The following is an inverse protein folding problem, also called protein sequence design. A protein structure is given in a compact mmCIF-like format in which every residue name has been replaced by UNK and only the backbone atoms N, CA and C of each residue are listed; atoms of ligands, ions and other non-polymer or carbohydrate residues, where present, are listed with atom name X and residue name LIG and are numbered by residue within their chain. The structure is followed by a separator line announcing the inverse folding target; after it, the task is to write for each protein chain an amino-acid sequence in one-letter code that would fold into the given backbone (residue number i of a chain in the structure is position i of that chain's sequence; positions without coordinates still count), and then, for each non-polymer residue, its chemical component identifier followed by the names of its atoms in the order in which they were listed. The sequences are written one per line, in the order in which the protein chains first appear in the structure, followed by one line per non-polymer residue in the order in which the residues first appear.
data_IF_396173445074
#
_entry.id   IF_396173445074
#
_cell.length_a   1.000
_cell.length_b   1.000
_cell.length_c   1.000
_cell.angle_alpha   90.00
_cell.angle_beta   90.00
_cell.angle_gamma   90.00
#
_symmetry.space_group_name_H-M   'P 1'
#
loop_
_entity.id
_entity.type
_entity.pdbx_description
1 polymer ?
#
# COMPACT_ATOMS: atom_id res chain seq x y z
N UNK A 1 -41.28 37.26 1.25
CA UNK A 1 -42.11 35.59 0.70
C UNK A 1 -41.30 35.12 -0.26
N UNK A 2 -40.35 34.58 -0.18
CA UNK A 2 -39.93 33.32 -1.22
C UNK A 2 -40.77 33.17 -2.97
N UNK A 3 -40.15 33.17 -3.82
CA UNK A 3 -40.97 32.36 -4.66
C UNK A 3 -39.98 31.35 -5.49
N UNK A 4 -41.03 30.31 -5.58
CA UNK A 4 -39.91 29.10 -6.48
C UNK A 4 -40.51 29.26 -8.27
N UNK A 5 -39.02 29.65 -8.85
CA UNK A 5 -39.85 30.30 -10.33
C UNK A 5 -38.90 29.27 -11.07
N UNK A 6 -38.42 28.29 -10.66
CA UNK A 6 -37.94 26.81 -11.59
C UNK A 6 -37.92 25.56 -10.41
N UNK A 7 -38.14 24.87 -11.26
CA UNK A 7 -38.11 23.52 -10.73
C UNK A 7 -37.83 22.45 -11.70
N UNK A 8 -36.59 21.68 -11.52
CA UNK A 8 -36.09 21.20 -12.54
C UNK A 8 -35.90 19.60 -11.94
N UNK A 9 -37.11 18.59 -12.45
CA UNK A 9 -36.68 17.45 -11.85
C UNK A 9 -35.78 16.23 -13.31
N UNK A 10 -34.51 15.30 -12.36
CA UNK A 10 -34.19 14.45 -13.16
C UNK A 10 -33.79 13.36 -12.41
N UNK A 11 -33.58 12.46 -13.44
CA UNK A 11 -32.87 11.19 -13.00
C UNK A 11 -31.77 11.15 -12.35
N UNK A 12 -31.14 10.25 -11.29
CA UNK A 12 -29.99 10.17 -10.98
C UNK A 12 -30.00 8.93 -10.57
N UNK A 13 -28.69 7.95 -10.55
CA UNK A 13 -28.44 7.28 -10.26
C UNK A 13 -27.08 6.99 -8.72
N UNK A 14 -26.85 5.84 -8.42
CA UNK A 14 -26.14 5.38 -7.13
C UNK A 14 -25.53 4.47 -7.80
N UNK A 15 -24.22 4.22 -7.82
CA UNK A 15 -23.71 2.67 -8.65
C UNK A 15 -23.75 2.22 -6.91
N UNK A 16 -23.60 0.70 -6.89
CA UNK A 16 -23.33 0.04 -5.82
C UNK A 16 -21.82 -0.22 -5.96
N UNK A 17 -20.89 0.03 -4.63
CA UNK A 17 -19.50 -0.49 -4.57
C UNK A 17 -19.04 -1.68 -6.01
N UNK A 18 -17.91 -1.40 -6.37
CA UNK A 18 -17.34 -2.62 -7.51
C UNK A 18 -16.65 -3.49 -6.35
N UNK A 19 -16.75 -5.00 -6.49
CA UNK A 19 -15.67 -5.86 -5.89
C UNK A 19 -14.39 -5.59 -4.98
N UNK A 20 -14.19 -6.06 -4.35
CA UNK A 20 -13.14 -5.32 -3.32
C UNK A 20 -11.94 -6.10 -3.81
N UNK A 21 -10.85 -4.90 -4.09
CA UNK A 21 -9.34 -5.21 -4.31
C UNK A 21 -8.86 -4.82 -2.92
N UNK A 22 -7.49 -5.52 -2.30
CA UNK A 22 -7.18 -5.41 -1.34
C UNK A 22 -7.26 -3.83 -0.54
N UNK A 23 -6.78 -2.55 -1.03
CA UNK A 23 -6.37 -1.29 -0.91
C UNK A 23 -8.12 -1.19 -0.81
N UNK A 24 -9.48 -1.38 -1.28
CA UNK A 24 -10.62 -1.36 -1.11
C UNK A 24 -11.11 -2.05 0.21
N UNK A 25 -11.10 -3.24 0.13
CA UNK A 25 -10.73 -3.91 1.54
C UNK A 25 -10.59 -3.17 2.64
N UNK A 26 -8.98 -3.39 2.82
CA UNK A 26 -8.28 -2.57 4.20
C UNK A 26 -8.89 -1.40 4.38
N UNK A 27 -9.21 -0.17 3.49
CA UNK A 27 -9.63 1.01 3.30
C UNK A 27 -10.89 0.98 4.12
N UNK A 28 -12.02 0.15 3.83
CA UNK A 28 -13.03 0.22 4.17
C UNK A 28 -13.60 -0.72 5.07
N UNK A 29 -12.79 -1.62 5.19
CA UNK A 29 -12.78 -2.56 6.82
C UNK A 29 -12.11 -1.53 7.98
N UNK A 30 -11.44 -1.39 7.68
CA UNK A 30 -10.33 0.04 8.64
C UNK A 30 -11.47 0.61 9.08
N UNK A 31 -12.32 1.62 8.29
CA UNK A 31 -13.29 2.54 8.43
C UNK A 31 -14.33 1.82 9.51
N UNK A 32 -14.84 0.99 9.04
CA UNK A 32 -15.59 0.26 9.25
C UNK A 32 -15.99 -0.40 10.69
N UNK A 33 -14.44 -1.48 11.25
CA UNK A 33 -14.43 -2.51 12.39
C UNK A 33 -13.30 -1.49 13.17
N UNK A 34 -13.06 -0.52 12.79
CA UNK A 34 -12.06 0.84 13.35
C UNK A 34 -10.91 0.29 14.07
N UNK A 35 -10.09 -0.97 13.26
CA UNK A 35 -9.12 -1.82 13.53
C UNK A 35 -8.00 -1.27 12.44
N UNK A 36 -6.87 -1.10 12.86
CA UNK A 36 -5.62 -1.38 12.01
C UNK A 36 -5.50 -2.26 10.65
N UNK A 37 -5.59 -1.74 9.85
CA UNK A 37 -4.78 -2.62 8.22
C UNK A 37 -3.96 -3.80 8.63
N UNK A 38 -3.74 -4.18 9.08
CA UNK A 38 -2.35 -4.81 9.91
C UNK A 38 -3.49 -6.50 10.05
N UNK A 39 -4.05 -5.94 10.93
CA UNK A 39 -5.16 -6.68 11.75
C UNK A 39 -6.03 -7.11 10.82
N UNK A 40 -6.70 -6.44 9.93
CA UNK A 40 -7.64 -6.39 9.03
C UNK A 40 -7.16 -7.69 7.95
N UNK A 41 -5.53 -7.37 7.54
CA UNK A 41 -4.90 -8.57 6.19
C UNK A 41 -4.91 -9.52 7.38
N UNK A 42 -4.63 -9.52 8.28
CA UNK A 42 -4.47 -11.25 9.32
C UNK A 42 -6.08 -12.10 9.48
N UNK A 43 -7.30 -11.19 9.58
CA UNK A 43 -8.22 -11.66 9.76
C UNK A 43 -8.57 -12.28 8.61
N UNK A 44 -8.39 -11.12 7.29
CA UNK A 44 -8.52 -11.86 5.49
C UNK A 44 -8.10 -12.81 5.34
N UNK A 45 -6.57 -13.46 5.73
CA UNK A 45 -6.06 -14.67 5.45
C UNK A 45 -6.20 -15.82 6.38
N UNK A 46 -7.10 -15.47 7.76
CA UNK A 46 -7.42 -16.62 8.63
C UNK A 46 -8.61 -16.97 7.28
N UNK A 47 -10.01 -16.31 7.09
CA UNK A 47 -11.05 -16.47 5.91
C UNK A 47 -10.43 -17.14 4.78
N UNK A 48 -9.48 -16.44 4.23
CA UNK A 48 -9.20 -17.24 2.80
C UNK A 48 -8.51 -18.61 3.11
N UNK A 49 -7.86 -19.18 4.38
CA UNK A 49 -7.24 -20.33 4.93
C UNK A 49 -8.30 -21.09 5.18
N UNK A 50 -9.46 -20.68 5.71
CA UNK A 50 -10.70 -21.31 6.04
C UNK A 50 -11.37 -21.84 4.49
N UNK A 51 -11.09 -21.02 3.66
CA UNK A 51 -11.97 -21.41 2.31
C UNK A 51 -13.50 -20.40 2.21
N UNK A 52 -13.38 -19.31 2.78
CA UNK A 52 -14.76 -18.29 3.01
C UNK A 52 -14.54 -17.30 1.94
N UNK A 53 -13.52 -17.23 1.15
CA UNK A 53 -13.23 -15.68 0.80
C UNK A 53 -12.13 -16.07 -0.46
N UNK A 54 -12.20 -15.96 -1.58
CA UNK A 54 -11.20 -15.93 -2.69
C UNK A 54 -9.88 -14.79 -1.95
N UNK A 55 -8.21 -15.09 -2.89
CA UNK A 55 -7.71 -14.44 -2.36
C UNK A 55 -7.61 -13.29 -2.09
N UNK A 56 -6.73 -12.62 -0.78
CA UNK A 56 -7.54 -11.58 -0.52
C UNK A 56 -5.87 -9.96 -0.77
N UNK A 57 -5.27 -11.20 -1.31
CA UNK A 57 -4.27 -10.17 -1.90
C UNK A 57 -4.35 -9.99 -3.42
N UNK A 58 -4.73 -9.05 -3.70
CA UNK A 58 -5.87 -8.94 -5.33
C UNK A 58 -5.82 -7.36 -5.62
N UNK A 59 -5.15 -6.87 -6.91
CA UNK A 59 -5.52 -5.42 -7.20
C UNK A 59 -6.59 -5.87 -8.38
N UNK A 60 -7.03 -6.79 -8.63
CA UNK A 60 -8.27 -7.32 -9.44
C UNK A 60 -9.63 -6.81 -9.29
N UNK A 61 -10.67 -6.52 -9.59
CA UNK A 61 -11.85 -5.83 -9.78
C UNK A 61 -12.36 -7.29 -10.56
N UNK A 62 -12.10 -7.97 -10.96
CA UNK A 62 -12.27 -9.05 -11.85
C UNK A 62 -13.70 -10.49 -11.21
N UNK A 63 -14.59 -10.28 -11.65
CA UNK A 63 -15.14 -12.20 -10.94
C UNK A 63 -15.06 -12.91 -12.46
N UNK A 64 -15.01 -14.50 -12.41
CA UNK A 64 -15.09 -15.33 -13.30
C UNK A 64 -16.83 -15.01 -13.94
N UNK A 65 -16.92 -15.47 -14.94
CA UNK A 65 -18.25 -15.93 -15.64
C UNK A 65 -18.93 -17.14 -15.09
N UNK A 66 -18.40 -17.60 -14.49
CA UNK A 66 -18.67 -18.95 -13.93
C UNK A 66 -19.77 -18.63 -12.61
N UNK A 67 -18.95 -18.15 -12.18
CA UNK A 67 -19.75 -17.04 -10.88
C UNK A 67 -20.14 -15.64 -11.14
N UNK A 68 -20.22 -15.32 -12.05
CA UNK A 68 -21.41 -13.93 -12.07
C UNK A 68 -22.64 -14.87 -12.18
N UNK A 69 -22.84 -16.51 -12.74
CA UNK A 69 -24.17 -17.32 -13.71
C UNK A 69 -24.35 -17.71 -11.99
N UNK A 70 -23.81 -18.48 -11.04
CA UNK A 70 -23.45 -19.07 -9.98
C UNK A 70 -24.66 -18.08 -9.20
N UNK A 71 -24.30 -16.77 -8.98
CA UNK A 71 -24.49 -15.63 -8.10
C UNK A 71 -25.84 -15.06 -8.46
N UNK A 72 -26.34 -15.33 -9.74
CA UNK A 72 -27.71 -14.68 -10.36
C UNK A 72 -28.58 -16.31 -9.75
N UNK A 73 -27.97 -17.04 -10.51
CA UNK A 73 -29.05 -18.31 -10.14
C UNK A 73 -29.74 -18.09 -8.80
N UNK A 74 -28.64 -18.13 -7.93
CA UNK A 74 -28.82 -18.76 -6.31
C UNK A 74 -29.56 -17.29 -6.07
N UNK A 75 -29.04 -15.99 -5.90
CA UNK A 75 -29.61 -15.04 -5.36
C UNK A 75 -30.32 -14.18 -5.64
N UNK A 76 -31.37 -14.03 -7.53
CA UNK A 76 -32.78 -13.66 -7.67
C UNK A 76 -33.91 -14.53 -7.15
N UNK A 77 -33.40 -15.62 -6.63
CA UNK A 77 -34.72 -16.23 -5.82
C UNK A 77 -34.75 -15.64 -4.32
N UNK A 78 -33.62 -15.31 -3.53
CA UNK A 78 -33.90 -14.39 -2.39
C UNK A 78 -34.02 -13.12 -2.82
N UNK A 79 -34.08 -12.53 -3.44
CA UNK A 79 -33.81 -11.27 -3.92
C UNK A 79 -34.61 -10.72 -4.93
N UNK A 80 -35.49 -10.96 -5.50
CA UNK A 80 -36.19 -10.86 -6.58
C UNK A 80 -36.07 -9.58 -7.25
N UNK A 81 -35.78 -9.07 -8.58
CA UNK A 81 -35.50 -8.18 -9.16
C UNK A 81 -34.38 -7.21 -8.91
N UNK A 82 -33.26 -8.01 -7.80
CA UNK A 82 -32.38 -6.66 -7.44
C UNK A 82 -30.88 -7.22 -8.30
N UNK A 83 -30.07 -8.37 -9.11
CA UNK A 83 -29.69 -8.66 -9.78
C UNK A 83 -29.46 -7.48 -10.77
N UNK A 84 -28.43 -7.43 -11.36
CA UNK A 84 -27.99 -7.05 -12.49
C UNK A 84 -26.54 -7.09 -13.32
N UNK A 85 -26.40 -8.06 -14.06
CA UNK A 85 -25.13 -8.77 -14.54
C UNK A 85 -23.95 -7.00 -14.69
N UNK A 86 -22.74 -7.37 -14.18
CA UNK A 86 -21.85 -6.63 -14.01
C UNK A 86 -20.72 -6.98 -14.22
N UNK A 87 -19.97 -6.89 -15.21
CA UNK A 87 -18.90 -7.17 -16.05
C UNK A 87 -17.66 -6.04 -15.32
N UNK A 88 -16.47 -6.50 -14.19
CA UNK A 88 -15.53 -5.65 -13.56
C UNK A 88 -14.42 -6.64 -14.41
N UNK A 89 -13.65 -5.72 -14.66
CA UNK A 89 -12.11 -5.85 -15.56
C UNK A 89 -10.99 -5.77 -14.27
N UNK A 90 -10.39 -6.34 -14.37
CA UNK A 90 -8.10 -6.13 -14.12
C UNK A 90 -7.68 -4.74 -14.22
N UNK A 91 -7.35 -4.56 -12.87
CA UNK A 91 -6.84 -2.76 -13.27
C UNK A 91 -5.27 -2.93 -14.53
N UNK A 92 -5.26 -2.08 -15.21
CA UNK A 92 -4.45 -2.03 -16.08
C UNK A 92 -2.66 -2.26 -15.51
N UNK A 93 -2.62 -2.28 -14.35
CA UNK A 93 -1.70 -2.66 -13.45
C UNK A 93 -1.66 -4.22 -12.74
N UNK A 94 -2.71 -5.15 -12.81
CA UNK A 94 -2.67 -6.44 -12.26
C UNK A 94 -1.68 -7.43 -13.00
N UNK A 95 -0.76 -7.66 -11.99
CA UNK A 95 0.23 -8.61 -12.14
C UNK A 95 -0.07 -9.89 -12.56
N UNK A 96 -1.59 -10.21 -12.76
CA UNK A 96 -2.17 -11.79 -13.43
C UNK A 96 -3.69 -10.88 -14.02
N UNK A 97 -3.89 -11.59 -15.29
CA UNK A 97 -4.97 -11.79 -15.63
C UNK A 97 -6.30 -12.96 -14.86
N UNK A 98 -5.46 -13.82 -14.05
CA UNK A 98 -6.48 -14.60 -13.19
C UNK A 98 -6.52 -14.76 -11.46
N UNK A 99 -6.15 -13.33 -11.40
CA UNK A 99 -6.73 -13.26 -9.94
C UNK A 99 -8.14 -12.67 -9.77
N UNK A 100 -9.18 -13.03 -9.38
CA UNK A 100 -10.58 -12.46 -9.06
C UNK A 100 -10.29 -11.40 -7.92
N UNK A 101 -11.51 -10.87 -7.82
CA UNK A 101 -11.63 -9.97 -6.59
C UNK A 101 -12.23 -10.67 -5.28
N UNK A 102 -12.00 -10.09 -4.18
CA UNK A 102 -12.30 -10.43 -2.85
C UNK A 102 -13.24 -10.77 -2.62
N UNK A 103 -14.17 -11.85 -2.49
CA UNK A 103 -15.81 -12.18 -2.69
C UNK A 103 -15.69 -13.58 -1.78
N UNK A 104 -17.01 -13.62 -1.67
CA UNK A 104 -17.58 -14.99 -0.81
C UNK A 104 -17.02 -16.28 -1.93
N UNK A 105 -16.41 -17.19 -1.46
CA UNK A 105 -16.20 -18.59 -2.30
C UNK A 105 -17.29 -19.67 -2.74
N UNK A 106 -18.30 -19.69 -1.15
CA UNK A 106 -19.64 -20.52 -1.80
C UNK A 106 -20.54 -19.42 -1.26
N UNK A 107 -21.85 -19.61 -2.15
CA UNK A 107 -23.13 -19.11 -1.98
C UNK A 107 -23.99 -19.51 -0.99
N UNK A 108 -24.22 -18.53 -0.31
CA UNK A 108 -25.07 -19.06 1.03
C UNK A 108 -26.26 -17.85 1.39
N UNK A 109 -27.32 -17.73 1.91
CA UNK A 109 -27.94 -17.27 2.56
C UNK A 109 -27.35 -16.33 3.87
N UNK A 110 -28.15 -15.15 3.90
CA UNK A 110 -27.59 -14.09 5.04
C UNK A 110 -28.01 -15.05 6.20
N UNK A 111 -29.19 -16.05 6.60
CA UNK A 111 -29.26 -16.04 7.81
C UNK A 111 -28.41 -17.51 8.32
N UNK A 112 -27.55 -17.72 7.29
CA UNK A 112 -26.28 -18.87 7.57
C UNK A 112 -25.32 -18.25 7.10
N UNK A 113 -24.60 -16.73 7.46
CA UNK A 113 -23.34 -16.43 7.38
C UNK A 113 -22.44 -16.90 8.67
N UNK A 114 -23.44 -17.39 10.07
CA UNK A 114 -22.88 -17.08 11.50
C UNK A 114 -22.27 -19.13 11.23
N UNK A 115 -23.32 -19.79 10.57
CA UNK A 115 -22.81 -21.14 10.46
C UNK A 115 -21.61 -21.87 9.43
N UNK A 116 -21.86 -20.49 8.70
CA UNK A 116 -21.15 -20.95 7.59
C UNK A 116 -19.74 -20.78 7.86
N UNK A 117 -19.87 -19.26 8.99
CA UNK A 117 -18.40 -19.38 9.76
C UNK A 117 -18.16 -19.75 10.38
N UNK A 118 -18.94 -20.71 11.41
CA UNK A 118 -18.66 -21.37 12.65
C UNK A 118 -18.53 -22.90 12.09
N UNK A 119 -18.72 -23.34 11.12
CA UNK A 119 -17.99 -24.66 10.21
C UNK A 119 -17.18 -24.50 9.73
N UNK A 120 -16.63 -23.44 9.50
CA UNK A 120 -15.41 -23.15 9.34
C UNK A 120 -14.26 -22.88 9.89
N UNK A 121 -15.09 -23.07 11.23
CA UNK A 121 -14.02 -22.99 12.47
C UNK A 121 -13.65 -21.42 13.16
N UNK A 122 -14.34 -20.30 12.00
CA UNK A 122 -14.38 -18.71 12.49
C UNK A 122 -15.26 -18.35 13.62
N UNK A 123 -14.97 -18.21 14.19
CA UNK A 123 -15.80 -17.77 15.86
C UNK A 123 -15.39 -16.72 16.33
N UNK A 124 -14.27 -15.91 15.85
CA UNK A 124 -13.85 -14.22 16.23
C UNK A 124 -15.21 -13.54 15.64
N UNK A 125 -15.31 -12.59 16.57
CA UNK A 125 -15.97 -11.27 16.13
C UNK A 125 -16.07 -10.10 15.15
N UNK A 126 -14.57 -10.02 15.05
CA UNK A 126 -13.73 -9.47 14.35
C UNK A 126 -13.90 -10.01 12.69
N UNK A 127 -13.55 -11.34 12.72
CA UNK A 127 -13.45 -12.16 11.75
C UNK A 127 -15.06 -12.28 10.64
N UNK A 128 -15.79 -12.50 11.85
CA UNK A 128 -17.19 -12.39 11.71
C UNK A 128 -17.77 -10.87 10.96
N UNK A 129 -17.37 -10.12 11.63
CA UNK A 129 -17.75 -8.80 10.63
C UNK A 129 -17.04 -8.56 9.29
N UNK A 130 -15.84 -8.62 9.48
CA UNK A 130 -15.25 -8.71 8.16
C UNK A 130 -15.84 -9.77 7.05
N UNK A 131 -16.21 -10.72 7.63
CA UNK A 131 -16.70 -11.72 6.40
C UNK A 131 -18.04 -11.14 6.14
N UNK A 132 -18.90 -10.54 6.70
CA UNK A 132 -20.29 -10.38 6.53
C UNK A 132 -20.11 -8.46 5.21
N UNK A 133 -18.92 -7.92 5.73
CA UNK A 133 -18.40 -6.89 5.05
C UNK A 133 -17.97 -6.99 3.73
N UNK A 134 -17.53 -8.34 3.38
CA UNK A 134 -16.72 -8.96 2.01
C UNK A 134 -18.14 -10.02 1.41
N UNK A 135 -18.93 -10.56 2.34
CA UNK A 135 -20.56 -10.75 1.73
C UNK A 135 -21.54 -9.80 1.21
N UNK A 136 -21.34 -8.66 2.08
CA UNK A 136 -22.08 -7.51 1.70
C UNK A 136 -21.65 -6.99 0.38
N UNK A 137 -20.58 -6.66 0.01
CA UNK A 137 -19.57 -5.96 -1.34
C UNK A 137 -20.01 -7.55 -1.98
N UNK A 138 -20.35 -8.30 -2.10
CA UNK A 138 -19.63 -9.55 -3.06
C UNK A 138 -21.47 -9.50 -3.72
N UNK A 139 -22.41 -9.51 -2.66
CA UNK A 139 -23.58 -9.10 -3.24
C UNK A 139 -24.18 -7.81 -4.07
N UNK A 140 -24.04 -6.39 -3.37
CA UNK A 140 -24.02 -5.59 -3.60
C UNK A 140 -23.56 -5.55 -5.27
N UNK A 141 -22.37 -5.55 -5.33
CA UNK A 141 -21.60 -5.76 -6.63
C UNK A 141 -22.30 -6.10 -7.94
N UNK A 142 -23.37 -7.29 -7.66
CA UNK A 142 -23.94 -7.60 -8.81
C UNK A 142 -25.45 -7.16 -8.55
N UNK A 143 -25.70 -6.33 -8.00
CA UNK A 143 -26.70 -5.37 -7.51
C UNK A 143 -27.31 -4.09 -8.54
N UNK A 144 -28.63 -4.14 -8.96
CA UNK A 144 -28.88 -2.84 -9.29
C UNK A 144 -28.86 -1.51 -8.97
N UNK A 145 -28.62 -0.35 -9.79
CA UNK A 145 -28.45 0.81 -9.36
C UNK A 145 -29.14 1.03 -8.24
N UNK A 146 -29.13 2.25 -6.89
CA UNK A 146 -30.27 2.77 -6.20
C UNK A 146 -30.63 4.09 -7.66
N UNK A 147 -32.02 4.19 -7.60
CA UNK A 147 -32.27 5.45 -8.46
C UNK A 147 -32.87 6.77 -7.30
N UNK A 148 -32.87 7.45 -8.20
CA UNK A 148 -33.55 8.54 -7.25
C UNK A 148 -33.98 9.88 -8.53
N UNK A 149 -34.99 10.50 -7.63
CA UNK A 149 -35.74 11.75 -8.72
C UNK A 149 -34.43 12.92 -8.11
N UNK A 150 -33.78 13.44 -8.49
CA UNK A 150 -33.06 14.63 -8.45
C UNK A 150 -33.72 15.86 -8.46
N UNK A 151 -33.75 17.14 -7.56
CA UNK A 151 -34.56 18.01 -7.97
C UNK A 151 -33.69 19.57 -7.86
N UNK A 152 -33.74 19.96 -8.50
CA UNK A 152 -32.53 21.38 -8.77
C UNK A 152 -33.79 22.98 -8.95
N UNK A 153 -34.29 23.56 -7.51
CA UNK A 153 -34.86 24.58 -7.26
C UNK A 153 -34.32 25.55 -7.42
N UNK A 154 -34.81 26.70 -7.76
CA UNK A 154 -34.47 27.74 -7.88
C UNK A 154 -35.63 28.93 -7.26
N UNK A 155 -35.52 29.44 -5.96
CA UNK A 155 -36.12 30.08 -5.52
C UNK A 155 -35.25 31.70 -5.35
N UNK A 156 -36.59 32.61 -5.88
CA UNK A 156 -36.27 33.87 -5.89
C UNK A 156 -36.71 34.62 -4.83
N UNK A 157 -35.52 35.25 -4.54
CA UNK A 157 -36.32 36.45 -2.86
C UNK A 157 -35.85 37.92 -3.19
N UNK A 158 -36.45 39.15 -3.52
CA UNK A 158 -36.39 39.84 -3.94
C UNK A 158 -35.57 40.00 -5.45
N UNK A 159 -34.26 40.77 -5.46
CA UNK A 159 -33.40 40.95 -6.83
C UNK A 159 -32.60 39.12 -6.10
N UNK A 160 -32.60 38.60 -5.46
CA UNK A 160 -31.50 37.38 -5.58
C UNK A 160 -32.10 35.94 -5.88
N UNK A 161 -31.38 35.09 -6.13
CA UNK A 161 -31.89 33.77 -6.38
C UNK A 161 -30.87 32.89 -5.46
N UNK A 162 -31.94 31.80 -5.05
CA UNK A 162 -30.88 30.53 -3.77
C UNK A 162 -31.56 29.51 -4.82
N UNK A 163 -30.20 28.30 -4.38
CA UNK A 163 -30.38 27.07 -5.41
C UNK A 163 -30.79 26.06 -3.76
N UNK A 164 -31.83 25.31 -4.13
CA UNK A 164 -31.72 24.19 -3.16
C UNK A 164 -31.99 22.62 -4.56
N UNK A 165 -31.20 21.65 -4.27
CA UNK A 165 -30.83 20.93 -4.36
C UNK A 165 -30.46 19.60 -3.62
N UNK A 166 -31.84 18.60 -4.06
CA UNK A 166 -32.18 17.52 -3.18
C UNK A 166 -32.41 15.89 -4.13
N UNK A 167 -32.34 15.23 -3.68
CA UNK A 167 -32.71 14.03 -3.95
C UNK A 167 -33.67 12.82 -3.31
N UNK A 168 -35.09 12.21 -3.62
CA UNK A 168 -35.46 11.57 -3.51
C UNK A 168 -35.33 10.11 -3.74
N UNK A 169 -35.11 9.29 -3.00
CA UNK A 169 -34.91 7.90 -3.28
C UNK A 169 -36.20 7.32 -3.73
N UNK A 170 -35.93 6.87 -5.39
CA UNK A 170 -37.27 6.11 -6.07
C UNK A 170 -37.07 4.58 -6.24
N UNK A 171 -36.04 4.32 -6.02
CA UNK A 171 -35.88 2.50 -6.10
C UNK A 171 -34.22 2.38 -5.55
N UNK A 172 -34.63 0.83 -4.73
CA UNK A 172 -33.78 0.77 -3.20
C UNK A 172 -32.43 0.13 -4.29
N UNK A 173 -32.25 -0.66 -4.73
CA UNK A 173 -31.55 -1.35 -5.68
C UNK A 173 -30.48 -2.20 -4.47
N UNK A 174 -29.13 -1.88 -4.79
CA UNK A 174 -28.28 -2.57 -3.56
C UNK A 174 -28.27 -2.22 -2.26
N UNK A 175 -29.20 -0.87 -1.89
CA UNK A 175 -29.67 -0.39 -0.41
C UNK A 175 -30.24 -1.42 -0.22
N UNK A 176 -31.22 -1.83 -0.78
CA UNK A 176 -31.56 -2.93 0.34
C UNK A 176 -31.43 -3.95 0.81
N UNK A 177 -30.41 -4.43 0.05
CA UNK A 177 -29.13 -5.73 0.49
C UNK A 177 -28.35 -5.31 1.72
N UNK A 178 -28.06 -3.67 1.45
CA UNK A 178 -27.09 -3.25 2.73
C UNK A 178 -27.85 -2.89 3.47
N UNK A 179 -29.27 -2.59 3.64
CA UNK A 179 -29.91 -2.12 4.58
C UNK A 179 -30.11 -3.90 5.84
N UNK A 180 -30.56 -4.52 4.36
CA UNK A 180 -30.48 -6.18 5.45
C UNK A 180 -29.24 -6.77 5.94
N UNK A 181 -28.04 -6.42 5.65
CA UNK A 181 -27.05 -6.62 6.22
C UNK A 181 -26.24 -5.67 7.26
N UNK A 182 -26.34 -4.47 6.67
CA UNK A 182 -25.79 -3.41 7.97
C UNK A 182 -26.76 -3.20 9.03
N UNK A 183 -27.58 -2.84 8.72
CA UNK A 183 -29.12 -2.49 9.45
C UNK A 183 -29.19 -0.66 8.75
N UNK A 184 -30.61 -0.63 9.26
CA UNK A 184 -30.70 0.84 8.93
C UNK A 184 -30.08 2.03 9.65
N UNK A 185 -29.90 1.94 10.42
CA UNK A 185 -29.35 3.13 11.73
C UNK A 185 -27.75 2.87 11.56
N UNK A 186 -27.13 2.04 10.79
CA UNK A 186 -25.80 2.31 10.02
C UNK A 186 -25.59 2.84 8.85
N UNK A 187 -26.24 2.75 7.89
CA UNK A 187 -26.41 4.03 6.83
C UNK A 187 -26.94 4.89 6.61
N UNK A 188 -27.74 5.74 7.83
CA UNK A 188 -28.32 6.52 7.62
C UNK A 188 -27.43 7.55 8.43
N UNK A 189 -26.14 7.06 9.07
CA UNK A 189 -25.11 7.88 9.66
C UNK A 189 -23.99 8.25 8.55
N UNK A 190 -24.25 7.32 7.25
CA UNK A 190 -23.14 7.47 6.09
C UNK A 190 -23.42 8.37 4.97
N UNK A 191 -24.46 8.78 4.99
CA UNK A 191 -25.79 9.33 3.63
C UNK A 191 -26.43 10.33 4.79
N UNK A 192 -26.21 11.74 4.30
CA UNK A 192 -27.26 12.78 4.41
C UNK A 192 -27.99 13.15 4.16
N UNK A 193 -29.03 12.03 3.93
CA UNK A 193 -30.27 11.70 3.43
C UNK A 193 -31.19 13.24 3.25
N UNK A 194 -31.48 13.65 2.33
CA UNK A 194 -32.34 14.85 2.73
C UNK A 194 -33.58 14.50 3.50
N UNK A 195 -33.66 14.85 4.86
CA UNK A 195 -35.00 14.82 5.46
C UNK A 195 -36.51 15.49 4.87
N UNK A 196 -36.16 15.91 3.64
CA UNK A 196 -37.77 15.79 2.65
C UNK A 196 -37.77 14.73 1.95
N UNK A 197 -39.26 14.00 2.66
CA UNK A 197 -39.63 12.81 2.43
C UNK A 197 -40.56 13.04 1.25
N UNK A 198 -41.02 14.44 0.79
CA UNK A 198 -42.33 14.41 -0.41
C UNK A 198 -41.76 16.22 -0.70
N UNK A 199 -41.96 15.79 -1.79
CA UNK A 199 -41.24 17.43 -2.25
C UNK A 199 -42.94 17.95 -3.56
N UNK A 200 -43.31 18.79 -3.46
CA UNK A 200 -44.80 19.24 -3.69
C UNK A 200 -45.08 20.32 -4.35
N UNK A 201 -43.95 21.16 -3.87
CA UNK A 201 -43.92 22.56 -4.91
C UNK A 201 -43.85 22.89 -6.23
N UNK A 202 -44.57 23.44 -6.85
CA UNK A 202 -44.22 24.08 -8.16
C UNK A 202 -43.90 25.76 -8.55
N UNK A 203 -43.68 25.68 -9.93
CA UNK A 203 -43.61 27.12 -10.16
C UNK A 203 -44.21 28.11 -9.88
N UNK A 204 -43.88 28.86 -9.77
CA UNK A 204 -44.83 30.01 -8.96
C UNK A 204 -45.46 29.81 -7.24
N UNK A 205 -45.20 28.81 -6.73
CA UNK A 205 -45.73 29.16 -5.58
C UNK A 205 -44.56 30.25 -4.80
N UNK A 206 -45.92 30.49 -3.47
CA UNK A 206 -45.02 31.47 -2.58
C UNK A 206 -44.76 30.81 -1.86
N UNK A 207 -43.65 30.74 -0.83
CA UNK A 207 -42.91 29.97 0.61
C UNK A 207 -42.90 31.33 1.51
N UNK A 208 -43.15 31.12 2.74
CA UNK A 208 -42.83 31.34 3.51
C UNK A 208 -41.12 32.20 4.24
N UNK A 209 -40.61 33.18 3.57
CA UNK A 209 -39.33 33.20 4.22
C UNK A 209 -39.72 33.44 5.40
N UNK A 210 -38.58 32.51 6.43
CA UNK A 210 -38.86 32.39 7.79
C UNK A 210 -37.15 33.03 8.04
N UNK A 211 -36.05 33.24 7.91
CA UNK A 211 -35.07 33.63 8.02
C UNK A 211 -34.18 33.91 6.68
N UNK A 212 -33.58 34.76 6.93
CA UNK A 212 -31.96 34.90 5.54
C UNK A 212 -30.66 35.20 6.56
N UNK A 213 -29.57 34.73 6.63
CA UNK A 213 -28.79 34.86 7.60
C UNK A 213 -27.72 34.66 6.45
N UNK A 214 -26.37 35.72 6.61
CA UNK A 214 -25.00 35.95 5.68
C UNK A 214 -24.11 34.70 6.86
N UNK A 215 -24.04 33.13 5.91
CA UNK A 215 -23.09 32.47 6.82
C UNK A 215 -21.62 32.63 5.93
N UNK A 216 -20.72 32.79 6.67
CA UNK A 216 -19.16 33.19 6.56
C UNK A 216 -18.63 31.65 6.38
N UNK A 217 -18.43 31.19 5.21
CA UNK A 217 -17.90 29.71 5.13
C UNK A 217 -16.42 30.02 4.64
N UNK A 218 -15.61 29.31 6.40
CA UNK A 218 -14.35 29.50 6.26
C UNK A 218 -13.75 28.05 5.39
N UNK A 219 -12.68 27.96 4.18
CA UNK A 219 -12.30 27.00 3.79
C UNK A 219 -11.52 25.77 4.91
N UNK A 220 -11.98 24.95 5.46
CA UNK A 220 -11.17 24.36 6.38
C UNK A 220 -9.58 23.90 5.61
N UNK A 221 -8.34 24.00 7.04
CA UNK A 221 -7.21 23.86 6.37
C UNK A 221 -7.54 22.07 5.71
N UNK A 222 -6.28 21.62 4.98
CA UNK A 222 -6.42 20.19 4.75
C UNK A 222 -6.20 19.65 6.10
N UNK A 223 -6.56 18.09 6.24
CA UNK A 223 -7.12 17.42 7.19
C UNK A 223 -6.20 16.24 7.21
N UNK A 224 -4.96 15.91 8.21
CA UNK A 224 -4.63 14.94 8.74
C UNK A 224 -4.88 13.58 7.52
N UNK A 225 -4.23 12.47 7.04
CA UNK A 225 -4.33 11.47 6.44
C UNK A 225 -4.91 10.85 7.78
N UNK A 226 -6.16 9.80 7.18
CA UNK A 226 -6.32 8.43 8.48
C UNK A 226 -5.64 7.37 7.78
N UNK A 227 -5.49 6.09 8.56
CA UNK A 227 -5.15 4.86 7.96
C UNK A 227 -6.17 4.24 7.16
N UNK A 228 -7.46 4.67 7.27
CA UNK A 228 -8.36 4.37 6.59
C UNK A 228 -8.22 5.34 4.95
N UNK A 229 -7.21 6.11 5.08
CA UNK A 229 -7.20 7.02 3.47
C UNK A 229 -5.72 6.74 3.10
N UNK A 230 -4.84 6.16 3.92
CA UNK A 230 -3.57 5.80 3.33
C UNK A 230 -3.34 4.82 2.54
N UNK A 231 -4.35 4.29 2.15
CA UNK A 231 -3.78 3.01 1.33
C UNK A 231 -4.27 3.40 0.15
N UNK A 232 -5.64 3.87 0.36
CA UNK A 232 -6.40 4.95 -1.21
C UNK A 232 -5.11 5.94 -1.89
N UNK A 233 -4.69 6.20 -1.10
CA UNK A 233 -3.44 7.34 -1.30
C UNK A 233 -2.56 6.43 -2.17
N UNK A 234 -1.32 5.68 -1.56
CA UNK A 234 -0.66 4.71 -1.86
C UNK A 234 -1.05 4.25 -3.30
N UNK A 235 -2.11 3.81 -3.02
CA UNK A 235 -2.72 2.95 -5.05
C UNK A 235 -2.94 4.46 -5.82
N UNK A 236 -3.29 5.45 -5.06
CA UNK A 236 -3.82 6.10 -6.58
C UNK A 236 -2.33 6.82 -6.81
N UNK A 237 -1.19 7.09 -6.14
CA UNK A 237 0.59 7.53 -6.45
C UNK A 237 0.93 6.38 -7.35
N UNK A 238 0.63 4.86 -7.20
CA UNK A 238 1.17 4.23 -7.52
C UNK A 238 2.22 3.49 -7.15
N UNK A 239 2.37 3.81 -5.98
CA UNK A 239 3.29 3.16 -4.33
C UNK A 239 2.52 1.67 -3.67
N UNK A 240 3.49 0.89 -3.53
CA UNK A 240 3.21 -0.76 -3.84
C UNK A 240 2.20 -1.33 -3.95
N UNK A 241 1.71 -2.79 -3.84
CA UNK A 241 0.82 -3.49 -3.95
C UNK A 241 0.27 -4.31 -3.32
N UNK A 242 -0.85 -5.04 -3.29
CA UNK A 242 -1.55 -6.09 -2.36
C UNK A 242 -0.76 -6.62 -1.09
N UNK A 243 0.34 -6.98 -1.79
CA UNK A 243 1.53 -7.36 -0.78
C UNK A 243 2.23 -6.86 0.40
N UNK A 244 2.02 -5.54 -0.15
CA UNK A 244 2.92 -4.25 0.27
C UNK A 244 2.08 -3.26 1.67
N UNK A 245 0.81 -3.02 1.03
CA UNK A 245 -0.04 -1.99 1.91
C UNK A 245 0.00 -2.46 3.67
N UNK A 246 -0.47 -3.17 3.77
CA UNK A 246 -0.58 -3.21 5.44
C UNK A 246 0.64 -3.60 5.96
N UNK A 247 1.94 -3.76 5.35
CA UNK A 247 2.94 -3.67 5.86
C UNK A 247 3.85 -2.13 6.10
N UNK A 248 3.48 -1.04 5.36
CA UNK A 248 4.01 0.45 5.02
C UNK A 248 3.69 0.79 6.60
N UNK A 249 2.08 0.60 6.95
CA UNK A 249 2.41 2.05 7.84
C UNK A 249 2.71 1.76 9.40
N UNK A 250 2.47 0.31 9.67
CA UNK A 250 3.63 -0.49 10.93
C UNK A 250 4.56 -0.36 10.41
N UNK A 251 5.55 -0.23 9.69
CA UNK A 251 6.78 0.04 9.34
C UNK A 251 7.43 1.55 10.03
N UNK A 252 6.70 2.61 9.51
CA UNK A 252 6.54 3.63 9.64
C UNK A 252 6.60 4.00 11.31
N UNK A 253 5.50 3.61 11.66
CA UNK A 253 5.37 3.56 13.09
C UNK A 253 6.54 2.75 13.71
N UNK A 254 6.88 1.73 13.46
CA UNK A 254 8.20 0.84 14.25
C UNK A 254 9.42 1.93 14.00
N UNK A 255 9.36 2.67 13.25
CA UNK A 255 10.49 3.34 13.11
C UNK A 255 10.89 5.22 13.61
N UNK A 256 9.17 5.31 14.34
CA UNK A 256 8.85 6.35 14.95
C UNK A 256 8.53 7.62 13.91
N UNK A 257 9.04 7.40 12.59
CA UNK A 257 8.57 8.58 11.98
C UNK A 257 7.39 9.31 11.56
N UNK A 258 6.23 8.32 12.17
CA UNK A 258 4.72 8.85 12.64
C UNK A 258 4.19 8.28 14.00
N UNK A 259 3.40 8.87 14.00
CA UNK A 259 2.51 8.88 15.18
C UNK A 259 0.65 8.46 14.43
N UNK A 260 0.11 8.18 15.01
CA UNK A 260 -1.01 7.70 14.91
C UNK A 260 -1.98 8.14 16.21
N UNK A 261 -3.01 9.52 16.14
CA UNK A 261 -3.46 9.81 17.39
C UNK A 261 -4.75 9.14 17.67
N UNK A 262 -5.29 8.70 18.95
CA UNK A 262 -5.86 7.50 19.15
C UNK A 262 -7.11 7.70 19.28
N UNK A 263 -7.52 8.80 19.45
CA UNK A 263 -8.85 9.40 19.27
C UNK A 263 -9.66 9.93 17.73
N UNK A 264 -8.49 10.35 16.85
CA UNK A 264 -9.19 11.20 15.39
C UNK A 264 -8.71 10.19 14.28
N UNK A 265 -7.63 9.05 14.80
CA UNK A 265 -6.82 8.19 13.97
C UNK A 265 -6.21 9.14 12.83
N UNK A 266 -6.03 10.36 13.15
CA UNK A 266 -4.72 10.96 12.19
C UNK A 266 -3.41 10.64 12.20
N UNK A 267 -2.86 10.18 10.93
CA UNK A 267 -1.11 10.17 10.96
C UNK A 267 -0.77 12.00 11.02
N UNK A 268 0.73 12.14 11.97
CA UNK A 268 1.28 13.16 11.93
C UNK A 268 2.63 12.76 11.75
N UNK A 269 3.23 13.43 11.59
CA UNK A 269 4.74 13.35 10.96
C UNK A 269 5.22 13.11 12.56
N UNK A 270 6.41 12.76 13.16
CA UNK A 270 6.99 12.88 13.92
C UNK A 270 8.19 14.05 13.93
N UNK A 271 9.40 14.68 14.31
CA UNK A 271 10.32 15.41 14.18
C UNK A 271 11.30 14.71 13.45
N UNK A 272 11.46 13.07 14.31
CA UNK A 272 12.64 12.22 13.42
C UNK A 272 12.05 11.86 11.62
N UNK A 273 10.73 11.77 11.73
CA UNK A 273 10.06 11.83 10.22
C UNK A 273 10.47 12.74 9.13
N UNK A 274 10.26 14.06 9.66
CA UNK A 274 10.67 15.37 9.10
C UNK A 274 12.32 15.51 8.86
N UNK A 275 12.84 15.57 9.59
CA UNK A 275 14.32 15.21 9.86
C UNK A 275 15.14 14.09 8.42
N UNK A 276 14.13 13.13 8.95
CA UNK A 276 14.65 12.12 7.45
C UNK A 276 14.26 12.27 6.25
N UNK A 277 12.83 12.79 5.86
CA UNK A 277 12.66 13.60 4.61
C UNK A 277 13.34 15.10 4.40
N UNK A 278 13.65 15.69 5.27
CA UNK A 278 14.66 17.19 5.28
C UNK A 278 15.89 16.41 4.47
N UNK A 279 16.41 15.28 5.24
CA UNK A 279 17.74 15.26 4.99
C UNK A 279 17.77 14.41 3.25
N UNK A 280 16.56 13.70 2.56
CA UNK A 280 16.42 13.52 1.00
C UNK A 280 16.33 14.83 0.48
N UNK A 281 15.77 15.93 0.72
CA UNK A 281 15.13 17.14 0.18
C UNK A 281 15.96 17.63 -0.52
N UNK A 282 17.13 17.90 0.57
CA UNK A 282 18.56 18.63 0.52
C UNK A 282 19.36 18.65 -0.51
N UNK A 283 19.10 17.57 -0.77
CA UNK A 283 20.63 16.91 -1.95
C UNK A 283 19.84 15.91 -2.61
N UNK A 284 20.13 17.01 -4.44
CA UNK A 284 19.86 16.59 -5.10
C UNK A 284 20.10 15.27 -5.92
N UNK A 285 21.37 14.45 -5.14
CA UNK A 285 21.57 13.12 -5.77
C UNK A 285 20.62 12.02 -4.72
N UNK A 286 19.90 12.42 -3.92
CA UNK A 286 19.26 11.28 -3.24
C UNK A 286 18.02 12.13 -2.78
N UNK A 287 17.40 13.17 -3.57
CA UNK A 287 16.06 13.57 -3.57
C UNK A 287 14.97 12.70 -4.20
N UNK A 288 15.36 12.10 -5.50
CA UNK A 288 15.13 11.01 -6.25
C UNK A 288 14.37 9.96 -5.42
N UNK A 289 14.74 9.68 -3.75
CA UNK A 289 13.90 9.06 -2.95
C UNK A 289 13.15 9.51 -2.37
N UNK A 290 12.84 11.12 -2.36
CA UNK A 290 11.95 12.04 -1.51
C UNK A 290 10.70 12.54 -2.87
N UNK A 291 10.82 12.32 -4.04
CA UNK A 291 10.01 12.95 -4.72
C UNK A 291 8.85 12.37 -4.44
N UNK A 292 7.95 12.93 -3.78
CA UNK A 292 6.27 13.18 -4.55
C UNK A 292 6.15 14.19 -5.28
N UNK A 293 5.43 13.58 -6.65
CA UNK A 293 5.31 14.38 -7.73
C UNK A 293 4.16 15.26 -7.56
N UNK A 294 4.98 16.89 -6.79
CA UNK A 294 4.00 17.80 -7.25
C UNK A 294 3.92 18.81 -8.56
N UNK A 295 5.00 18.30 -9.48
CA UNK A 295 5.19 18.42 -10.81
C UNK A 295 4.33 17.36 -11.25
N UNK A 296 2.72 17.61 -11.76
CA UNK A 296 2.30 16.68 -12.68
C UNK A 296 2.63 16.46 -14.39
N UNK A 297 4.11 17.34 -14.62
CA UNK A 297 4.66 17.62 -15.86
C UNK A 297 5.84 16.85 -15.87
N UNK A 298 6.26 16.17 -14.67
CA UNK A 298 7.61 14.74 -14.49
C UNK A 298 6.61 13.61 -14.56
N UNK A 299 6.82 12.41 -15.20
CA UNK A 299 6.84 11.06 -14.67
C UNK A 299 6.97 10.68 -13.78
N UNK A 300 6.14 10.25 -12.85
CA UNK A 300 5.60 10.23 -11.79
C UNK A 300 6.88 9.73 -10.74
N UNK A 301 6.52 9.61 -9.14
CA UNK A 301 7.82 9.34 -8.32
C UNK A 301 8.57 8.38 -8.87
N UNK A 302 10.33 8.13 -8.07
CA UNK A 302 10.68 6.92 -9.04
C UNK A 302 10.14 5.94 -8.00
N UNK A 303 9.53 5.45 -6.95
CA UNK A 303 9.53 5.04 -6.85
C UNK A 303 8.05 4.31 -7.34
N UNK A 304 7.34 5.19 -8.47
CA UNK A 304 5.95 4.67 -8.97
C UNK A 304 6.71 3.94 -9.67
N UNK A 305 7.70 4.66 -11.29
CA UNK A 305 8.61 4.18 -11.79
C UNK A 305 9.12 2.79 -11.69
N UNK A 306 9.98 2.87 -10.53
CA UNK A 306 10.70 1.50 -10.41
C UNK A 306 9.17 -0.16 -9.72
N UNK A 307 7.91 0.63 -9.28
CA UNK A 307 7.14 -0.56 -9.03
C UNK A 307 6.61 -1.00 -10.63
N UNK A 308 6.30 0.12 -11.96
CA UNK A 308 5.74 -0.05 -12.52
C UNK A 308 7.36 -0.61 -13.96
N UNK A 309 8.08 -0.22 -13.73
CA UNK A 309 9.08 -1.00 -14.21
C UNK A 309 9.07 -2.66 -13.79
N UNK A 310 8.46 -3.50 -12.28
CA UNK A 310 8.89 -4.61 -11.74
C UNK A 310 7.40 -5.16 -12.51
N UNK A 311 6.34 -4.65 -12.68
CA UNK A 311 5.04 -5.15 -13.65
C UNK A 311 5.90 -5.24 -14.53
N UNK A 312 6.25 -4.57 -15.72
CA UNK A 312 6.89 -5.35 -16.89
C UNK A 312 7.68 -5.94 -17.17
N UNK A 313 8.84 -6.39 -16.02
CA UNK A 313 9.82 -7.33 -15.89
C UNK A 313 8.62 -8.68 -15.58
N UNK A 314 7.69 -8.62 -14.85
CA UNK A 314 7.19 -10.02 -14.16
C UNK A 314 6.33 -10.13 -15.92
N UNK A 315 5.98 -9.45 -16.84
CA UNK A 315 4.96 -9.84 -18.28
C UNK A 315 6.08 -9.83 -19.25
N UNK A 316 7.32 -9.74 -18.27
CA UNK A 316 8.17 -10.10 -19.99
C UNK A 316 8.61 -9.50 -20.74
N UNK A 317 8.24 -8.09 -20.59
CA UNK A 317 8.16 -6.85 -21.12
C UNK A 317 9.80 -5.59 -21.04
N UNK A 318 10.16 -5.86 -19.77
CA UNK A 318 11.27 -5.24 -19.31
C UNK A 318 12.05 -6.37 -18.89
N UNK A 319 13.80 -5.95 -19.07
CA UNK A 319 15.03 -6.36 -18.60
C UNK A 319 15.38 -6.39 -16.71
N UNK A 320 15.42 -7.51 -16.10
CA UNK A 320 15.68 -7.39 -14.94
C UNK A 320 17.08 -6.82 -14.44
N UNK A 321 18.06 -7.54 -14.96
CA UNK A 321 19.19 -6.92 -14.93
C UNK A 321 19.51 -5.47 -15.60
N UNK A 322 18.77 -4.69 -16.77
CA UNK A 322 18.50 -3.43 -16.64
C UNK A 322 18.48 -2.75 -15.94
N UNK A 323 17.24 -2.79 -14.93
CA UNK A 323 16.44 -2.32 -13.88
C UNK A 323 17.37 -2.07 -13.01
N UNK A 324 18.19 -3.81 -12.46
CA UNK A 324 19.00 -3.32 -11.66
C UNK A 324 20.59 -2.45 -11.84
N UNK A 325 21.03 -2.47 -12.94
CA UNK A 325 22.01 -1.33 -13.36
C UNK A 325 21.32 -0.20 -12.71
N UNK A 326 20.14 0.51 -13.55
CA UNK A 326 19.68 1.54 -13.44
C UNK A 326 20.23 1.51 -12.05
N UNK A 327 19.19 1.20 -11.11
CA UNK A 327 19.24 0.94 -9.57
C UNK A 327 20.59 1.64 -8.79
N UNK A 328 21.41 0.29 -9.14
CA UNK A 328 22.84 0.33 -8.61
C UNK A 328 23.38 1.99 -9.77
N UNK A 329 23.40 2.24 -10.74
CA UNK A 329 23.73 3.28 -10.84
C UNK A 329 23.29 4.52 -10.30
N UNK A 330 21.99 4.74 -9.91
CA UNK A 330 21.45 5.61 -9.35
C UNK A 330 22.24 5.62 -7.83
N UNK A 331 22.08 4.15 -6.94
CA UNK A 331 22.88 4.51 -5.57
C UNK A 331 24.41 4.71 -5.53
N UNK A 332 25.02 4.43 -7.03
CA UNK A 332 26.79 4.52 -6.72
C UNK A 332 26.52 6.00 -6.70
N UNK A 333 25.73 6.87 -7.42
CA UNK A 333 26.57 8.54 -7.67
C UNK A 333 26.39 8.94 -5.91
N UNK A 334 25.25 8.07 -5.75
CA UNK A 334 24.80 9.01 -4.37
C UNK A 334 25.94 8.41 -3.21
N UNK A 335 26.12 7.35 -3.27
CA UNK A 335 27.34 6.87 -2.26
C UNK A 335 28.96 7.48 -2.53
N UNK A 336 28.81 7.81 -3.65
CA UNK A 336 30.17 8.75 -4.17
C UNK A 336 30.32 9.86 -3.53
N UNK A 337 29.27 10.34 -3.59
CA UNK A 337 28.86 12.18 -3.08
C UNK A 337 29.09 12.22 -1.57
N UNK A 338 28.50 11.23 -1.14
CA UNK A 338 28.85 11.44 0.45
C UNK A 338 29.96 10.60 0.71
N UNK A 339 30.42 9.90 0.78
CA UNK A 339 32.16 9.37 0.38
C UNK A 339 33.57 10.89 0.64
N UNK A 340 32.58 11.47 -0.52
CA UNK A 340 33.59 12.85 -0.99
C UNK A 340 33.12 14.09 -0.19
N UNK A 341 31.72 13.82 1.03
CA UNK A 341 31.13 15.03 1.78
C UNK A 341 31.80 14.59 3.09
N UNK A 342 31.90 13.26 3.31
CA UNK A 342 31.88 13.32 4.72
C UNK A 342 33.37 13.39 4.93
N UNK A 343 33.69 14.60 5.25
CA UNK A 343 35.10 15.27 6.08
C UNK A 343 35.25 13.89 8.12
N UNK A 344 34.79 13.26 7.73
CA UNK A 344 35.29 11.91 8.91
C UNK A 344 36.74 11.79 8.82
N UNK A 345 37.84 12.15 9.63
CA UNK A 345 39.15 12.27 9.67
C UNK A 345 39.65 11.20 8.78
N UNK A 346 40.01 11.17 8.20
CA UNK A 346 40.87 9.97 6.89
C UNK A 346 41.91 9.42 7.76
N UNK A 347 42.27 9.91 8.70
CA UNK A 347 43.35 9.83 9.61
C UNK A 347 43.23 8.70 10.02
N UNK A 348 44.12 7.82 9.67
CA UNK A 348 44.79 6.40 10.17
C UNK A 348 44.73 6.28 11.65
N UNK A 349 43.78 4.98 12.66
CA UNK A 349 43.91 5.04 14.22
C UNK A 349 45.38 4.61 14.23
N UNK A 350 45.94 4.72 15.74
CA UNK A 350 47.34 4.37 15.92
C UNK A 350 47.53 2.92 16.06
N UNK A 351 46.30 2.07 16.56
CA UNK A 351 46.56 0.49 16.11
C UNK A 351 46.94 0.00 14.52
N UNK A 352 46.32 1.17 13.80
CA UNK A 352 46.67 0.57 12.00
C UNK A 352 48.19 1.04 11.73
N UNK A 353 48.84 2.00 12.42
CA UNK A 353 50.03 2.78 12.40
C UNK A 353 51.57 1.43 13.35
N UNK A 354 50.68 1.15 14.43
CA UNK A 354 51.31 0.49 15.63
C UNK A 354 51.38 -1.54 14.61
N UNK A 355 50.31 -1.43 13.73
CA UNK A 355 50.31 -2.81 13.08
C UNK A 355 51.21 -2.82 11.59
N UNK A 356 51.25 -1.70 11.00
CA UNK A 356 52.38 -1.06 9.97
C UNK A 356 53.69 -1.00 10.61
N UNK A 357 53.87 -0.55 11.45
CA UNK A 357 55.20 -0.57 11.83
C UNK A 357 55.73 -1.99 12.74
N UNK A 358 55.47 -2.83 13.52
CA UNK A 358 55.17 -4.51 13.34
C UNK A 358 55.62 -4.97 12.32
N UNK A 359 54.41 -4.67 11.41
CA UNK A 359 54.80 -5.52 9.74
C UNK A 359 55.95 -5.61 9.09
N UNK A 360 56.57 -4.11 9.28
CA UNK A 360 57.79 -3.58 8.84
C UNK A 360 58.62 -3.99 9.26
N UNK A 361 58.95 -4.27 10.69
CA UNK A 361 60.06 -4.85 11.92
C UNK A 361 59.73 -6.24 11.25
N UNK A 362 58.58 -6.91 11.22
CA UNK A 362 58.78 -8.41 11.64
C UNK A 362 59.24 -9.18 10.15
N UNK A 363 58.91 -8.09 8.51
CA UNK A 363 59.34 -8.59 7.50
C UNK A 363 60.13 -8.04 7.47
N UNK A 364 61.14 -7.45 7.46
CA UNK A 364 62.10 -6.03 7.49
C UNK A 364 62.12 -5.57 6.13
N UNK A 365 60.21 -5.07 6.23
CA UNK A 365 60.10 -4.01 4.91
C UNK A 365 60.47 -2.40 5.15
N UNK A 366 60.44 -1.59 4.39
CA UNK A 366 60.63 0.02 4.70
C UNK A 366 59.26 0.45 4.82
N UNK A 367 59.13 1.22 6.14
CA UNK A 367 57.50 1.96 5.92
C UNK A 367 57.57 2.47 4.68
N UNK A 368 55.93 2.10 4.62
CA UNK A 368 55.06 2.96 2.92
C UNK A 368 55.37 4.22 3.38
N UNK A 369 55.14 5.13 2.03
CA UNK A 369 55.01 6.45 1.88
C UNK A 369 54.27 7.00 3.12
N UNK A 370 54.42 8.91 3.23
CA UNK A 370 53.53 9.57 3.68
C UNK A 370 52.15 9.39 3.54
N UNK A 371 52.06 9.72 2.51
CA UNK A 371 50.60 9.64 1.49
C UNK A 371 49.93 8.19 2.05
N UNK A 372 50.25 7.33 2.23
CA UNK A 372 49.48 5.83 2.60
C UNK A 372 49.21 5.95 4.20
N UNK A 373 50.55 6.44 5.03
CA UNK A 373 50.10 7.18 6.44
C UNK A 373 49.60 7.65 7.16
N UNK A 374 48.52 8.24 6.17
CA UNK A 374 48.04 9.59 6.13
C UNK A 374 46.18 9.23 5.64
N UNK A 375 46.17 8.30 5.64
CA UNK A 375 44.82 8.18 5.02
C UNK A 375 44.34 6.62 5.58
N UNK A 376 43.72 6.48 6.23
CA UNK A 376 42.96 5.10 7.11
C UNK A 376 42.68 4.10 6.21
N UNK A 377 42.12 4.08 4.42
CA UNK A 377 42.05 3.21 3.95
C UNK A 377 43.00 2.90 3.04
N UNK A 378 43.95 3.49 2.53
CA UNK A 378 45.34 3.37 2.35
C UNK A 378 46.18 2.17 3.37
N UNK A 379 46.05 2.46 4.74
CA UNK A 379 47.10 1.85 5.63
C UNK A 379 46.49 0.45 5.65
N UNK A 380 44.99 0.27 5.14
CA UNK A 380 43.68 -1.11 5.69
C UNK A 380 44.38 -1.53 4.39
N UNK A 381 44.45 -0.87 3.24
CA UNK A 381 44.92 -2.02 1.84
C UNK A 381 46.46 -2.53 2.03
N UNK A 382 47.31 -1.58 2.48
CA UNK A 382 48.74 -1.82 2.84
C UNK A 382 48.80 -3.11 3.79
N UNK A 383 47.76 -3.14 4.59
CA UNK A 383 48.52 -4.20 5.81
C UNK A 383 47.79 -5.41 4.93
N UNK A 384 46.61 -5.42 4.51
CA UNK A 384 46.15 -6.25 3.74
C UNK A 384 47.05 -7.43 3.16
N UNK A 385 47.74 -6.58 2.51
CA UNK A 385 48.54 -7.07 1.13
C UNK A 385 50.01 -7.75 2.07
N UNK A 386 50.53 -6.76 2.92
CA UNK A 386 51.51 -7.29 3.91
C UNK A 386 51.10 -8.24 4.61
N UNK A 387 49.86 -8.64 5.32
CA UNK A 387 49.30 -9.40 6.01
C UNK A 387 49.15 -11.05 5.36
N UNK A 388 50.17 -11.68 5.02
CA UNK A 388 49.93 -13.17 4.75
C UNK A 388 49.93 -13.99 5.92
N UNK A 389 48.80 -13.76 6.52
CA UNK A 389 48.17 -14.76 7.63
C UNK A 389 48.09 -16.21 7.15
N UNK A 390 48.57 -17.18 7.99
CA UNK A 390 48.45 -18.46 7.30
C UNK A 390 46.83 -18.73 7.89
N UNK A 391 45.95 -19.37 6.71
CA UNK A 391 44.60 -19.79 7.43
C UNK A 391 44.39 -20.88 8.69
N UNK A 392 43.40 -20.37 9.39
CA UNK A 392 43.00 -21.13 10.51
C UNK A 392 42.84 -22.42 10.15
N UNK A 393 43.13 -23.52 10.90
CA UNK A 393 42.51 -25.10 10.80
C UNK A 393 41.05 -25.09 10.72
N UNK A 394 40.61 -24.31 11.32
CA UNK A 394 38.84 -24.07 11.44
C UNK A 394 38.18 -23.84 9.98
N UNK A 395 38.64 -22.62 9.52
CA UNK A 395 38.84 -22.40 7.37
C UNK A 395 39.26 -23.60 6.63
N UNK A 396 40.52 -24.23 7.08
CA UNK A 396 40.72 -25.57 6.36
C UNK A 396 39.54 -26.72 6.37
N UNK A 397 39.09 -26.63 7.60
CA UNK A 397 37.98 -27.66 7.72
C UNK A 397 36.92 -27.50 7.23
N UNK A 398 36.35 -26.08 7.19
CA UNK A 398 34.70 -25.47 6.71
C UNK A 398 35.34 -25.37 5.30
N UNK A 399 36.41 -25.39 4.51
CA UNK A 399 36.33 -25.37 2.86
C UNK A 399 36.22 -27.05 2.69
N UNK A 400 36.70 -28.16 3.28
CA UNK A 400 36.47 -29.23 3.04
C UNK A 400 35.47 -29.82 2.82
N UNK A 401 34.61 -29.07 4.04
CA UNK A 401 33.28 -29.49 4.19
C UNK A 401 32.36 -28.65 3.08
N UNK A 402 32.16 -27.22 2.68
CA UNK A 402 31.96 -27.19 1.90
C UNK A 402 32.04 -27.93 -0.22
N UNK A 403 33.42 -28.00 0.05
CA UNK A 403 33.85 -29.20 -1.13
C UNK A 403 32.71 -30.47 -0.89
N UNK A 404 33.11 -30.97 -0.02
CA UNK A 404 32.28 -31.93 0.28
C UNK A 404 30.56 -32.06 -0.21
N UNK A 405 30.00 -31.19 0.35
CA UNK A 405 28.73 -30.84 0.43
C UNK A 405 28.51 -30.37 -0.76
N UNK A 406 29.25 -29.54 -1.45
CA UNK A 406 28.35 -28.99 -2.98
C UNK A 406 28.91 -29.63 -4.09
N UNK A 407 30.20 -30.73 -4.11
CA UNK A 407 30.83 -31.69 -4.78
C UNK A 407 32.10 -30.72 -5.85
N UNK A 408 32.44 -29.80 -5.19
CA UNK A 408 33.22 -29.07 -6.08
C UNK A 408 34.82 -29.28 -5.49
N UNK A 409 35.43 -28.99 -6.38
CA UNK A 409 36.94 -29.43 -6.35
C UNK A 409 37.79 -28.62 -5.60
N UNK A 410 38.64 -29.35 -4.68
CA UNK A 410 39.54 -28.14 -3.70
C UNK A 410 40.29 -26.82 -4.35
N UNK A 411 40.05 -25.44 -3.54
CA UNK A 411 40.92 -24.51 -4.15
C UNK A 411 42.53 -25.08 -4.04
N UNK A 412 42.94 -24.08 -5.40
CA UNK A 412 44.24 -23.90 -5.70
C UNK A 412 44.87 -23.83 -4.09
N UNK A 413 46.24 -24.34 -4.04
CA UNK A 413 47.34 -24.32 -2.86
C UNK A 413 47.14 -22.63 -2.51
N UNK A 414 47.25 -21.92 -3.49
CA UNK A 414 47.43 -19.75 -3.49
C UNK A 414 46.08 -19.84 -2.46
N UNK A 415 45.13 -20.59 -2.62
CA UNK A 415 43.93 -19.51 -1.72
C UNK A 415 44.06 -20.19 -0.75
N UNK A 416 44.58 -21.51 -0.24
CA UNK A 416 45.08 -22.42 0.78
C UNK A 416 45.50 -22.25 1.99
N UNK A 417 46.17 -21.31 1.36
CA UNK A 417 47.53 -20.57 2.39
C UNK A 417 47.64 -19.30 2.14
N UNK A 418 46.30 -18.45 2.05
CA UNK A 418 46.07 -17.07 2.64
C UNK A 418 45.07 -17.22 3.30
N UNK A 419 44.75 -16.54 4.51
CA UNK A 419 44.19 -16.48 5.45
C UNK A 419 42.65 -15.72 5.02
N UNK A 420 42.94 -14.18 4.20
CA UNK A 420 41.91 -13.39 3.54
C UNK A 420 41.18 -14.30 2.19
N UNK A 421 41.83 -14.55 1.24
CA UNK A 421 41.83 -15.32 0.03
C UNK A 421 40.90 -16.66 0.77
N UNK A 422 41.19 -17.45 1.65
CA UNK A 422 40.51 -18.91 1.71
C UNK A 422 39.11 -17.94 2.71
N UNK A 423 39.03 -16.94 3.14
CA UNK A 423 37.79 -16.24 3.82
C UNK A 423 36.52 -15.86 2.77
N UNK A 424 37.20 -15.44 1.67
CA UNK A 424 36.73 -14.72 0.53
C UNK A 424 35.69 -16.05 -0.43
N UNK A 425 36.89 -16.88 -0.42
CA UNK A 425 36.54 -18.59 -1.04
C UNK A 425 35.28 -19.11 -0.62
N UNK A 426 35.21 -19.01 0.52
CA UNK A 426 34.57 -19.53 1.53
C UNK A 426 32.64 -18.53 2.27
N UNK A 427 33.29 -17.20 1.55
CA UNK A 427 31.84 -16.63 1.41
C UNK A 427 31.02 -16.75 0.24
N UNK A 428 32.00 -16.97 -0.87
CA UNK A 428 31.30 -17.15 -2.68
C UNK A 428 30.72 -18.61 -2.33
N UNK A 429 31.38 -19.45 -1.64
CA UNK A 429 30.72 -20.59 -1.88
C UNK A 429 30.06 -21.36 -0.37
N UNK A 430 29.46 -20.49 0.62
CA UNK A 430 28.41 -20.59 1.16
C UNK A 430 27.19 -19.96 0.71
N UNK A 431 27.28 -19.41 -0.36
CA UNK A 431 26.27 -18.80 -0.94
C UNK A 431 25.16 -19.38 -1.85
N UNK A 432 25.92 -20.59 -2.42
CA UNK A 432 25.43 -21.34 -2.77
C UNK A 432 24.50 -22.68 -2.34
N UNK A 433 23.99 -22.35 -1.54
CA UNK A 433 23.37 -23.53 -0.18
C UNK A 433 22.06 -22.85 -0.38
N UNK A 434 21.48 -21.57 -0.98
CA UNK A 434 20.14 -21.39 -0.89
C UNK A 434 19.65 -21.68 -2.29
#
# INVERSE_FOLDING_TARGET
MSVLVSVKESLSNKEPKKPFTTSKLLSQASKALKIPTKEIAQLAQKLFEAGLITYHRTDSEFLSPEYLKEHEVFFEPIYPGVYQYREYKAGKNSQAEAHEAIRITHLHALKDLEKVCSDAKIGEELALKLYQLIYANTICSQSRNALYNQYDCIFKVKSESFKLSFKLLKEKGFLEIEELIQGKEELNKEEQESEIENFLLKENDSVPLKEVFIKKIEKPSPKPYKESAFIPLLESEGIGRPSTYASFLDLLLKRKYISIDTKTNAITPTSQGLEVISFFKKDKEVDFIALTSKDKSKLGSTTKQFEECLDLIMRGEASYEKFMFEVISKLKSTAKFYQTQSTDNNMPTDKQLELIDKICKDKKLQKPSQEILQNKEKCSDWIAEHVKEKPSQKQLNLVKKICEECKLAMPTNKILNDKFAISKWIDEHKKTKK
#
